data_IF_062922192664
#
_entry.id   IF_062922192664
#
_cell.length_a   1.000
_cell.length_b   1.000
_cell.length_c   1.000
_cell.angle_alpha   90.00
_cell.angle_beta   90.00
_cell.angle_gamma   90.00
#
_symmetry.space_group_name_H-M   'P 1'
#
loop_
_entity.id
_entity.type
_entity.pdbx_description
1 polymer ?
#
# COMPACT_ATOMS: atom_id res chain seq x y z
N UNK A 1 -7.03 34.61 -3.57
CA UNK A 1 -6.32 33.92 -2.68
C UNK A 1 -7.52 33.70 -1.31
N UNK A 2 -7.88 32.94 -0.91
CA UNK A 2 -8.99 33.07 -0.13
C UNK A 2 -8.18 32.03 1.47
N UNK A 3 -7.69 33.25 2.23
CA UNK A 3 -6.91 32.73 3.43
C UNK A 3 -7.72 32.08 4.43
N UNK A 4 -9.26 32.23 4.57
CA UNK A 4 -10.03 31.60 5.61
C UNK A 4 -10.14 30.39 5.16
N UNK A 5 -10.46 29.41 4.09
CA UNK A 5 -10.06 28.15 3.19
C UNK A 5 -8.72 27.61 3.68
N UNK A 6 -7.61 28.22 3.55
CA UNK A 6 -6.48 27.87 3.65
C UNK A 6 -6.29 27.40 5.32
N UNK A 7 -7.18 28.50 6.35
CA UNK A 7 -6.77 28.24 7.72
C UNK A 7 -7.90 26.86 8.27
N UNK A 8 -9.09 26.65 7.35
CA UNK A 8 -10.12 25.44 7.78
C UNK A 8 -9.58 24.42 7.35
N UNK A 9 -8.12 24.45 6.11
CA UNK A 9 -8.03 23.11 5.52
C UNK A 9 -7.10 22.18 7.18
N UNK A 10 -7.90 20.91 6.74
CA UNK A 10 -7.41 19.72 7.88
C UNK A 10 -6.10 18.94 6.77
N UNK A 11 -5.08 18.47 7.83
CA UNK A 11 -3.71 17.95 6.98
C UNK A 11 -4.31 16.41 7.36
N UNK A 12 -4.09 15.29 6.31
CA UNK A 12 -4.12 14.39 6.73
C UNK A 12 -2.86 13.81 7.91
N UNK A 13 -3.76 12.38 8.62
CA UNK A 13 -2.67 12.09 9.34
C UNK A 13 -1.83 11.35 8.68
N UNK A 14 -1.71 10.41 7.61
CA UNK A 14 -0.16 10.27 7.19
C UNK A 14 0.24 10.74 5.71
N UNK A 15 0.94 10.95 5.05
CA UNK A 15 1.37 10.64 3.52
C UNK A 15 2.06 9.85 2.87
N UNK A 16 1.69 9.53 1.70
CA UNK A 16 2.52 8.85 0.78
C UNK A 16 3.48 9.56 0.21
N UNK A 17 4.52 8.87 -0.71
CA UNK A 17 5.12 9.11 -1.17
C UNK A 17 4.54 10.04 -2.13
N UNK A 18 4.83 11.03 -2.76
CA UNK A 18 4.41 11.51 -4.26
C UNK A 18 4.39 11.14 -5.59
N UNK A 19 3.45 11.25 -6.25
CA UNK A 19 2.46 10.03 -7.40
C UNK A 19 2.38 8.21 -7.00
N UNK A 20 2.87 7.96 -5.83
CA UNK A 20 3.10 6.59 -5.95
C UNK A 20 1.57 5.86 -6.13
N UNK A 21 0.26 6.97 -6.30
CA UNK A 21 -0.83 6.40 -6.82
C UNK A 21 -1.71 5.38 -6.17
N UNK A 22 -1.93 5.64 -4.52
CA UNK A 22 -3.10 4.78 -3.76
C UNK A 22 -4.00 4.72 -4.58
N UNK A 23 -4.22 3.27 -4.22
CA UNK A 23 -5.56 2.66 -5.11
C UNK A 23 -6.49 2.22 -4.49
N UNK A 24 -6.32 1.60 -3.33
CA UNK A 24 -6.96 0.73 -2.28
C UNK A 24 -6.12 0.41 -0.96
N UNK A 25 -6.99 0.24 -0.05
CA UNK A 25 -6.36 -0.16 1.44
C UNK A 25 -7.72 -0.84 1.94
N UNK A 26 -7.05 -2.17 2.70
CA UNK A 26 -8.04 -2.48 3.66
C UNK A 26 -7.11 -2.87 4.65
N UNK A 27 -8.01 -3.37 6.21
CA UNK A 27 -7.84 -3.20 7.49
C UNK A 27 -7.07 -4.57 7.75
N UNK A 28 -6.73 -5.05 8.43
CA UNK A 28 -6.52 -6.94 8.42
C UNK A 28 -6.78 -7.09 9.97
N UNK A 29 -7.76 -7.86 9.34
CA UNK A 29 -8.43 -8.46 10.91
C UNK A 29 -8.63 -9.56 10.84
N UNK A 30 -7.67 -10.66 9.92
CA UNK A 30 -7.45 -11.79 10.18
C UNK A 30 -6.39 -12.36 11.17
N UNK A 31 -6.24 -14.13 11.04
CA UNK A 31 -5.39 -14.12 11.94
C UNK A 31 -4.54 -15.20 11.60
N UNK A 32 -3.94 -14.98 10.49
CA UNK A 32 -2.95 -15.92 9.70
C UNK A 32 -1.81 -15.08 9.83
N UNK A 33 -1.66 -13.68 9.42
CA UNK A 33 -0.29 -13.22 9.68
C UNK A 33 -0.07 -12.90 11.36
N UNK A 34 1.24 -12.73 11.61
CA UNK A 34 1.44 -12.21 12.84
C UNK A 34 0.45 -11.39 13.60
N UNK A 35 0.77 -11.77 15.03
CA UNK A 35 -0.46 -10.90 16.11
C UNK A 35 -0.32 -9.27 15.55
N UNK A 36 0.66 -8.84 15.62
CA UNK A 36 0.80 -7.27 15.45
C UNK A 36 0.50 -6.40 14.32
N UNK A 37 0.33 -7.88 12.94
CA UNK A 37 -0.32 -7.23 12.09
C UNK A 37 -1.92 -6.59 12.04
N UNK A 38 -2.63 -7.05 13.31
CA UNK A 38 -3.75 -6.95 13.22
C UNK A 38 -4.44 -5.48 13.62
N UNK A 39 -5.22 -5.03 12.88
CA UNK A 39 -5.74 -3.86 13.21
C UNK A 39 -5.01 -2.94 12.06
N UNK A 40 -3.95 -3.42 11.57
CA UNK A 40 -3.03 -2.43 10.95
C UNK A 40 -3.74 -2.58 9.06
N UNK A 41 -3.31 -1.52 8.70
CA UNK A 41 -4.14 -1.24 7.35
C UNK A 41 -3.02 -1.73 6.18
N UNK A 42 -3.12 -2.35 5.11
CA UNK A 42 -2.74 -2.51 3.83
C UNK A 42 -2.41 -1.54 2.68
N UNK A 43 -1.90 -0.94 2.05
CA UNK A 43 -2.07 -0.33 1.24
C UNK A 43 -1.25 -0.69 -0.42
N UNK A 44 -2.23 -0.38 -1.36
CA UNK A 44 -2.05 -0.65 -2.38
C UNK A 44 -1.51 0.55 -3.22
N UNK A 45 -0.40 0.51 -3.58
CA UNK A 45 0.71 1.67 -4.20
C UNK A 45 0.56 0.98 -5.82
N UNK A 46 0.69 1.40 -6.71
CA UNK A 46 0.00 1.34 -7.85
C UNK A 46 0.85 1.79 -8.92
N UNK A 47 1.82 2.94 -8.40
CA UNK A 47 3.01 3.53 -8.87
C UNK A 47 2.63 4.68 -9.70
N UNK A 48 3.65 5.46 -10.10
CA UNK A 48 3.66 6.84 -10.86
C UNK A 48 3.58 6.77 -12.16
N UNK A 49 3.16 7.06 -13.00
CA UNK A 49 3.15 7.49 -14.10
C UNK A 49 4.14 9.11 -14.92
N UNK A 50 3.91 10.20 -13.83
CA UNK A 50 4.46 11.61 -14.18
C UNK A 50 5.40 11.99 -13.33
N UNK A 51 6.61 10.83 -13.04
CA UNK A 51 7.38 11.21 -11.95
C UNK A 51 8.68 10.95 -13.05
N UNK A 52 9.98 12.14 -12.46
CA UNK A 52 11.22 11.59 -13.32
C UNK A 52 11.44 10.47 -12.56
N UNK A 53 11.96 10.32 -11.46
CA UNK A 53 12.71 8.97 -10.90
C UNK A 53 11.10 8.50 -10.38
N UNK A 54 10.99 6.76 -10.71
CA UNK A 54 9.39 6.10 -10.18
C UNK A 54 9.23 6.04 -8.93
N UNK A 55 8.16 5.65 -8.28
CA UNK A 55 7.84 5.50 -7.15
C UNK A 55 6.46 4.73 -7.02
N UNK A 56 6.23 3.50 -5.52
CA UNK A 56 4.82 2.92 -5.49
C UNK A 56 5.42 2.09 -6.33
N UNK A 57 4.76 0.94 -6.83
CA UNK A 57 4.77 -0.35 -7.10
C UNK A 57 4.59 -1.23 -5.89
N UNK A 58 4.50 -1.72 -5.39
CA UNK A 58 4.43 -2.10 -3.90
C UNK A 58 2.99 -2.09 -3.27
N UNK A 59 3.13 -3.19 -2.21
CA UNK A 59 2.07 -3.00 -1.25
C UNK A 59 2.76 -2.58 0.12
N UNK A 60 1.78 -1.77 0.73
CA UNK A 60 2.66 -1.35 2.49
C UNK A 60 1.66 -1.37 3.53
N UNK A 61 2.34 -1.41 4.55
CA UNK A 61 1.81 -1.18 5.79
C UNK A 61 1.63 -0.08 6.31
N UNK A 62 0.68 0.08 7.03
CA UNK A 62 0.41 0.91 7.71
C UNK A 62 0.07 0.73 9.43
N UNK A 63 1.16 0.90 10.29
CA UNK A 63 0.85 0.51 11.77
C UNK A 63 -0.32 1.82 12.27
N UNK A 64 -1.31 0.87 13.01
CA UNK A 64 -2.28 1.95 13.73
C UNK A 64 -2.41 1.05 15.27
N UNK A 65 -2.67 2.56 15.85
CA UNK A 65 -2.87 2.32 17.26
C UNK A 65 -4.02 3.38 17.81
N UNK A 66 -5.03 2.04 18.52
CA UNK A 66 -6.23 3.51 19.16
C UNK A 66 -6.83 3.97 18.25
N UNK A 67 -7.09 3.24 16.96
CA UNK A 67 -7.78 4.08 15.54
C UNK A 67 -7.20 4.87 14.79
N UNK A 68 -5.63 5.61 15.29
CA UNK A 68 -4.90 6.12 14.63
C UNK A 68 -3.73 5.92 13.69
N UNK A 69 -3.40 6.04 12.70
CA UNK A 69 -2.11 5.64 11.81
C UNK A 69 -0.67 6.30 12.95
N UNK A 70 0.07 5.63 12.60
CA UNK A 70 1.88 5.72 13.71
C UNK A 70 2.67 6.73 12.92
N UNK A 71 1.91 7.67 11.87
CA UNK A 71 2.55 8.13 11.01
C UNK A 71 3.78 7.80 9.69
N UNK A 72 3.75 6.85 9.78
CA UNK A 72 4.98 5.83 9.05
C UNK A 72 3.87 4.79 8.16
N UNK A 73 5.11 4.30 7.33
CA UNK A 73 4.12 3.29 6.37
C UNK A 73 5.70 2.04 6.27
N UNK A 74 5.58 0.97 6.05
CA UNK A 74 6.85 -0.28 5.77
C UNK A 74 6.60 -0.36 4.80
N UNK A 75 7.23 -1.42 3.85
CA UNK A 75 7.11 -2.16 2.48
C UNK A 75 6.84 -3.49 2.55
N UNK A 76 5.73 -4.19 2.40
CA UNK A 76 4.93 -5.28 2.84
C UNK A 76 5.53 -6.30 1.89
N UNK A 77 4.46 -5.88 0.53
CA UNK A 77 5.11 -6.72 -0.45
C UNK A 77 5.91 -5.79 -1.73
N UNK A 78 6.68 -6.23 -2.30
CA UNK A 78 7.73 -5.36 -3.21
C UNK A 78 8.06 -6.29 -4.23
N UNK A 79 8.94 -5.89 -5.26
CA UNK A 79 9.40 -6.68 -6.66
C UNK A 79 8.61 -6.56 -8.15
N UNK A 80 7.29 -5.93 -7.70
CA UNK A 80 6.35 -5.82 -9.15
C UNK A 80 7.51 -4.51 -10.29
N UNK A 81 7.87 -3.46 -9.52
CA UNK A 81 9.12 -2.80 -10.28
C UNK A 81 10.39 -3.42 -10.56
N UNK A 82 10.79 -3.47 -11.72
CA UNK A 82 12.38 -4.50 -12.04
C UNK A 82 13.34 -3.56 -12.36
N UNK A 83 12.76 -2.56 -12.78
CA UNK A 83 14.02 -1.67 -13.58
C UNK A 83 13.61 -0.40 -14.75
N UNK A 84 14.57 0.59 -14.21
CA UNK A 84 14.13 1.67 -15.11
C UNK A 84 13.97 2.92 -13.79
N UNK A 85 14.75 4.02 -14.48
CA UNK A 85 15.58 5.15 -13.24
C UNK A 85 14.33 6.14 -13.99
N UNK A 86 13.89 6.13 -15.00
CA UNK A 86 12.96 7.59 -15.58
C UNK A 86 12.16 7.26 -15.80
N UNK A 87 11.85 5.92 -16.09
CA UNK A 87 10.38 4.74 -16.15
C UNK A 87 10.57 3.88 -15.82
N UNK A 88 9.88 3.06 -14.52
CA UNK A 88 9.71 2.22 -14.36
C UNK A 88 9.65 0.32 -15.37
N UNK A 89 9.81 -0.02 -15.52
CA UNK A 89 9.66 -1.28 -16.38
C UNK A 89 9.03 -1.98 -14.85
N UNK A 90 7.75 -2.73 -14.64
CA UNK A 90 7.33 -3.54 -14.24
C UNK A 90 6.81 -4.77 -14.38
N UNK A 91 6.80 -5.73 -13.46
CA UNK A 91 6.08 -7.15 -13.56
C UNK A 91 4.60 -6.77 -13.39
N UNK A 92 3.94 -5.97 -12.62
CA UNK A 92 2.61 -5.59 -11.91
C UNK A 92 2.37 -4.05 -11.70
N UNK A 93 1.37 -4.17 -11.09
CA UNK A 93 0.62 -2.80 -10.63
C UNK A 93 -0.22 -3.14 -9.64
N UNK A 94 0.07 -2.77 -8.28
CA UNK A 94 -1.16 -3.38 -7.11
C UNK A 94 -2.51 -2.20 -7.70
N UNK A 95 -3.33 -3.13 -7.86
CA UNK A 95 -4.68 -2.28 -7.91
C UNK A 95 -5.68 -2.27 -6.93
N UNK A 96 -5.88 -3.65 -6.00
CA UNK A 96 -7.35 -3.97 -5.15
C UNK A 96 -6.52 -4.89 -4.04
N UNK A 97 -6.71 -4.90 -3.16
CA UNK A 97 -6.52 -5.41 -1.96
C UNK A 97 -7.93 -6.06 -1.49
N UNK A 98 -7.77 -7.01 -0.61
CA UNK A 98 -8.75 -7.92 -0.34
C UNK A 98 -8.01 -8.95 0.82
N UNK A 99 -8.70 -9.52 2.00
CA UNK A 99 -8.56 -10.17 2.95
C UNK A 99 -9.51 -11.95 2.53
N UNK A 100 -8.78 -12.94 2.38
CA UNK A 100 -9.15 -13.71 2.27
C UNK A 100 -9.69 -14.58 3.29
N UNK A 101 -11.05 -15.41 3.17
CA UNK A 101 -11.58 -16.16 4.47
C UNK A 101 -10.72 -17.18 5.16
N UNK A 102 -9.59 -17.69 4.71
CA UNK A 102 -8.41 -18.01 5.50
C UNK A 102 -7.57 -16.98 6.44
N UNK A 103 -7.52 -15.99 6.26
CA UNK A 103 -6.72 -14.81 6.13
C UNK A 103 -5.63 -14.46 5.48
N UNK A 104 -5.30 -14.95 4.52
CA UNK A 104 -4.45 -14.18 3.39
C UNK A 104 -4.54 -13.08 2.88
N UNK A 105 -3.68 -12.29 2.29
CA UNK A 105 -4.05 -10.89 1.74
C UNK A 105 -3.80 -11.31 0.07
N UNK A 106 -4.76 -10.80 -1.04
CA UNK A 106 -5.27 -10.92 -1.92
C UNK A 106 -4.71 -9.56 -2.38
N UNK A 107 -3.55 -9.89 -3.27
CA UNK A 107 -3.38 -8.56 -4.27
C UNK A 107 -3.97 -8.82 -5.87
N UNK A 108 -5.06 -7.82 -6.02
CA UNK A 108 -5.00 -7.45 -8.09
C UNK A 108 -3.99 -6.82 -8.00
N UNK A 109 -3.42 -7.43 -8.82
CA UNK A 109 -2.47 -6.96 -10.30
C UNK A 109 -3.16 -6.87 -11.85
N UNK A 110 -3.35 -4.70 -11.95
CA UNK A 110 -4.16 -5.02 -13.28
C UNK A 110 -2.79 -4.96 -14.89
N UNK A 111 -1.65 -4.75 -14.52
CA UNK A 111 -0.78 -5.02 -15.46
C UNK A 111 -0.59 -6.37 -15.43
N UNK A 112 0.27 -7.14 -14.60
CA UNK A 112 0.33 -8.31 -14.88
C UNK A 112 -0.71 -9.44 -15.23
N UNK A 113 -2.08 -8.86 -15.00
CA UNK A 113 -3.30 -9.63 -14.90
C UNK A 113 -3.51 -10.83 -14.01
N UNK A 114 -3.16 -10.46 -12.93
CA UNK A 114 -2.62 -11.86 -11.84
C UNK A 114 -2.97 -11.39 -10.50
N UNK A 115 -3.71 -12.70 -9.67
CA UNK A 115 -4.56 -12.06 -8.50
C UNK A 115 -3.12 -12.95 -7.52
N UNK A 116 -2.15 -11.88 -6.69
CA UNK A 116 -1.35 -12.52 -5.94
C UNK A 116 -2.20 -13.17 -4.64
N UNK A 117 -1.68 -14.32 -3.93
CA UNK A 117 -1.94 -14.59 -2.22
C UNK A 117 -1.02 -14.66 -1.43
N UNK A 118 -0.79 -13.35 -0.53
CA UNK A 118 0.08 -13.65 0.08
C UNK A 118 -0.08 -14.53 1.19
N UNK A 119 0.66 -15.55 1.73
CA UNK A 119 0.56 -16.37 3.03
C UNK A 119 1.45 -16.60 3.90
N UNK A 120 1.08 -16.43 5.08
CA UNK A 120 2.46 -16.30 6.01
C UNK A 120 2.14 -17.83 6.42
N UNK A 121 3.72 -18.54 6.68
CA UNK A 121 4.20 -19.95 6.76
C UNK A 121 4.70 -20.28 7.91
N UNK A 122 4.40 -19.33 9.29
CA UNK A 122 5.80 -18.98 10.20
C UNK A 122 7.11 -18.58 9.62
N UNK A 123 7.77 -18.84 10.84
CA UNK A 123 9.25 -18.34 10.62
C UNK A 123 10.49 -19.36 9.64
N UNK A 124 10.64 -19.01 9.35
CA UNK A 124 12.27 -19.90 8.90
C UNK A 124 12.62 -20.45 9.62
#
# INVERSE_FOLDING_TARGET
>A
MRPDKVKASVHPDLLFEAHSSTLDLVFYDGQQFPAEYRGDAFVALKGSWNRSEPTGYKVVRVSFKDGKPQGSYENFVTGFWVSGKDRAEVWGRPAALAVAKDGSLLIADDTGGTIWRIAYTGPK
#
